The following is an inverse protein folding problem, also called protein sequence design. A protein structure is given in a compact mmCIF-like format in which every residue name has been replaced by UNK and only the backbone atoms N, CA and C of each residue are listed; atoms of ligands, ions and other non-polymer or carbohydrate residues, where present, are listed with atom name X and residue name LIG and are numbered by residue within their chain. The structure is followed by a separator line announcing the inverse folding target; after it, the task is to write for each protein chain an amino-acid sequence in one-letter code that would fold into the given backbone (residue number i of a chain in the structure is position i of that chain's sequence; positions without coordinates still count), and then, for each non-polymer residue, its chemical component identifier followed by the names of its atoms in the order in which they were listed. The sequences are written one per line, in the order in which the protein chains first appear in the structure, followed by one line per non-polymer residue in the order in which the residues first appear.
data_IF_680784347063
#
_entry.id   IF_680784347063
#
_cell.length_a   1.000
_cell.length_b   1.000
_cell.length_c   1.000
_cell.angle_alpha   90.00
_cell.angle_beta   90.00
_cell.angle_gamma   90.00
#
_symmetry.space_group_name_H-M   'P 1'
#
loop_
_entity.id
_entity.type
_entity.pdbx_description
1 polymer ?
#
# COMPACT_ATOMS: atom_id res chain seq x y z
N UNK A 1 -10.36 -0.20 -15.14
CA UNK A 1 -9.73 0.16 -15.89
C UNK A 1 -8.50 -1.04 -15.92
N UNK A 2 -8.10 -1.68 -16.77
CA UNK A 2 -6.89 -2.40 -16.87
C UNK A 2 -5.94 -2.12 -17.38
N UNK A 3 -4.76 -2.31 -16.91
CA UNK A 3 -3.16 -1.37 -16.85
C UNK A 3 -2.84 -2.37 -18.14
N UNK A 4 -2.55 -1.84 -19.34
CA UNK A 4 -1.89 -2.78 -20.27
C UNK A 4 -0.06 -2.76 -19.78
N UNK A 5 0.21 -3.37 -19.12
CA UNK A 5 1.83 -3.12 -19.26
C UNK A 5 2.92 -2.45 -20.44
N UNK A 6 3.54 -1.49 -20.09
CA UNK A 6 4.29 -0.60 -20.84
C UNK A 6 5.08 -1.62 -21.71
N UNK A 7 5.55 -1.57 -22.58
CA UNK A 7 6.37 -2.47 -23.44
C UNK A 7 7.66 -2.59 -23.03
N UNK A 8 8.16 -1.61 -22.67
CA UNK A 8 9.47 -1.91 -21.31
C UNK A 8 9.09 -1.71 -20.10
N UNK A 9 9.01 -2.81 -19.39
CA UNK A 9 8.69 -2.81 -17.78
C UNK A 9 10.30 -2.52 -17.30
N UNK A 10 10.49 -2.37 -15.78
CA UNK A 10 11.72 -2.58 -15.03
C UNK A 10 11.65 -3.70 -14.94
N UNK A 11 12.70 -4.37 -15.16
CA UNK A 11 12.87 -6.09 -14.69
C UNK A 11 13.81 -6.28 -13.28
N UNK A 12 14.63 -5.23 -13.16
CA UNK A 12 14.84 -5.29 -11.57
C UNK A 12 13.84 -5.62 -10.28
N UNK A 13 15.16 -5.94 -9.43
CA UNK A 13 13.95 -6.04 -7.79
C UNK A 13 13.34 -4.66 -7.50
N UNK A 14 12.35 -5.11 -7.19
CA UNK A 14 11.23 -4.28 -6.64
C UNK A 14 10.94 -4.23 -5.05
N UNK A 15 11.30 -2.67 -4.29
CA UNK A 15 10.72 -2.73 -2.67
C UNK A 15 9.94 -1.55 -3.06
N UNK A 16 8.87 -1.77 -2.27
CA UNK A 16 8.09 -0.46 -1.99
C UNK A 16 8.02 -0.82 -0.25
N UNK A 17 8.45 0.69 0.19
CA UNK A 17 8.16 1.30 1.46
C UNK A 17 6.88 1.60 2.12
N UNK A 18 6.30 1.09 2.91
CA UNK A 18 4.99 1.81 3.15
C UNK A 18 4.99 2.05 4.85
N UNK A 19 3.78 2.53 5.58
CA UNK A 19 3.40 2.84 6.87
C UNK A 19 2.51 3.19 6.90
N UNK A 20 2.09 3.62 8.25
CA UNK A 20 0.41 3.38 8.53
C UNK A 20 0.10 4.70 8.18
N UNK A 21 0.32 5.57 7.46
CA UNK A 21 0.15 6.93 6.99
C UNK A 21 -0.02 6.46 5.44
N UNK A 22 0.26 5.41 4.73
CA UNK A 22 -0.25 5.00 3.51
C UNK A 22 -1.34 4.32 3.14
N UNK A 23 -2.74 4.83 2.80
CA UNK A 23 -3.56 4.81 2.86
C UNK A 23 -4.31 4.44 1.36
N UNK A 24 -5.56 4.08 1.04
CA UNK A 24 -6.04 4.36 -0.20
C UNK A 24 -5.81 3.61 -1.57
N UNK A 25 -5.53 4.45 -2.54
CA UNK A 25 -4.76 3.97 -3.38
C UNK A 25 -3.50 3.35 -3.81
N UNK A 26 -3.04 3.89 -2.65
CA UNK A 26 -1.08 3.29 -2.15
C UNK A 26 -1.51 2.44 -1.77
N UNK A 27 -2.29 1.83 -0.71
CA UNK A 27 -2.70 0.48 -0.25
C UNK A 27 -2.97 -0.50 -1.51
N UNK A 28 -3.91 -0.07 -2.53
CA UNK A 28 -4.36 -0.94 -3.78
C UNK A 28 -3.13 -1.30 -4.49
N UNK A 29 -2.27 -0.16 -4.59
CA UNK A 29 -0.87 -0.04 -5.51
C UNK A 29 -0.08 -1.62 -4.67
N UNK A 30 0.63 -1.07 -3.58
CA UNK A 30 1.29 -1.86 -2.84
C UNK A 30 0.59 -3.39 -2.71
N UNK A 31 -0.34 -3.44 -2.10
CA UNK A 31 -1.46 -4.93 -2.33
C UNK A 31 -1.10 -5.66 -3.03
N UNK A 32 -1.63 -4.55 -4.44
CA UNK A 32 -1.46 -5.39 -5.67
C UNK A 32 -0.20 -6.22 -6.05
N UNK A 33 1.06 -5.11 -6.02
CA UNK A 33 2.11 -5.51 -6.40
C UNK A 33 2.93 -6.89 -5.04
N UNK A 34 2.39 -6.92 -4.14
CA UNK A 34 2.33 -7.71 -3.32
C UNK A 34 2.09 -9.10 -3.73
N UNK A 35 0.55 -8.68 -4.04
CA UNK A 35 0.40 -9.99 -4.48
C UNK A 35 0.38 -11.03 -5.82
N UNK A 36 0.80 -10.07 -6.81
CA UNK A 36 1.41 -10.53 -7.85
C UNK A 36 2.77 -11.08 -7.72
N UNK A 37 3.43 -11.12 -6.47
CA UNK A 37 4.93 -11.46 -6.41
C UNK A 37 5.91 -9.97 -7.30
N UNK A 38 5.14 -9.16 -7.77
CA UNK A 38 6.19 -8.21 -8.47
C UNK A 38 6.91 -7.57 -7.43
N UNK A 39 6.64 -6.60 -6.14
CA UNK A 39 7.57 -5.92 -5.65
C UNK A 39 7.35 -6.47 -3.92
N UNK A 40 8.90 -6.17 -3.40
CA UNK A 40 8.86 -7.10 -2.14
C UNK A 40 8.71 -5.65 -1.10
N UNK A 41 7.63 -5.87 0.10
CA UNK A 41 6.86 -4.68 0.88
C UNK A 41 7.36 -4.91 1.79
N UNK A 42 7.97 -3.24 2.52
CA UNK A 42 9.11 -3.51 3.60
C UNK A 42 7.98 -2.11 4.18
N UNK A 43 8.73 -2.30 5.50
CA UNK A 43 8.31 -0.94 6.62
C UNK A 43 7.06 -1.43 7.67
N UNK A 44 6.11 -0.70 8.04
CA UNK A 44 5.00 -1.04 8.65
C UNK A 44 3.90 -1.26 8.00
N UNK A 45 2.53 -1.82 8.65
CA UNK A 45 1.54 -1.88 8.02
C UNK A 45 0.86 -0.84 7.85
N UNK A 46 -0.31 -0.74 6.38
CA UNK A 46 -1.28 0.26 6.19
C UNK A 46 -2.31 0.57 6.94
N UNK A 47 -2.78 1.79 7.03
CA UNK A 47 -4.59 2.22 7.56
C UNK A 47 -5.38 1.27 7.40
N UNK A 48 -5.33 0.90 6.39
CA UNK A 48 -6.95 -0.25 5.87
C UNK A 48 -8.13 0.24 5.85
N UNK A 49 -7.45 1.49 4.72
CA UNK A 49 -8.84 2.56 3.99
C UNK A 49 -8.49 2.51 2.48
N UNK A 50 -9.64 1.24 2.38
CA UNK A 50 -9.46 0.71 0.94
C UNK A 50 -10.81 0.93 0.29
N UNK A 51 -11.73 1.45 1.02
CA UNK A 51 -13.51 1.10 0.75
C UNK A 51 -13.44 2.45 -0.20
N UNK A 52 -14.24 1.96 -1.27
CA UNK A 52 -14.95 2.55 -2.61
C UNK A 52 -16.23 2.97 -1.70
N UNK A 53 -16.69 4.58 -1.69
CA UNK A 53 -17.80 5.24 -1.26
C UNK A 53 -18.54 5.62 -2.74
N UNK A 54 -19.80 5.54 -2.09
CA UNK A 54 -20.73 6.37 -3.34
C UNK A 54 -21.44 7.47 -2.56
N UNK A 55 -21.54 8.31 -2.95
CA UNK A 55 -21.99 9.87 -2.46
C UNK A 55 -23.86 10.30 -3.21
N UNK A 56 -24.68 9.91 -2.49
CA UNK A 56 -25.96 10.34 -2.78
C UNK A 56 -26.41 11.77 -2.48
N UNK A 57 -26.75 12.55 -3.01
CA UNK A 57 -27.56 14.07 -2.49
C UNK A 57 -28.79 13.77 -2.18
N UNK A 58 -29.14 13.91 -0.55
CA UNK A 58 -30.75 14.44 -0.28
C UNK A 58 -31.31 15.68 -0.74
N UNK A 59 -32.78 14.96 -0.66
CA UNK A 59 -33.80 16.25 -0.88
C UNK A 59 -33.61 17.60 -0.50
N UNK A 60 -33.15 17.96 0.50
CA UNK A 60 -32.64 18.45 1.87
C UNK A 60 -31.23 19.20 1.36
N UNK A 61 -30.33 18.70 0.36
CA UNK A 61 -29.16 19.47 0.28
C UNK A 61 -27.91 18.80 0.60
N UNK A 62 -28.57 17.78 2.12
CA UNK A 62 -27.56 16.77 2.53
C UNK A 62 -26.87 15.67 1.72
N UNK A 63 -25.75 14.97 2.20
CA UNK A 63 -24.73 14.07 1.48
C UNK A 63 -24.88 12.76 2.47
N UNK A 64 -25.34 11.68 1.60
CA UNK A 64 -25.28 10.29 1.75
C UNK A 64 -24.00 9.82 1.52
N UNK A 65 -22.97 9.77 2.38
CA UNK A 65 -22.28 9.12 2.13
C UNK A 65 -21.98 7.19 2.76
N UNK A 66 -22.12 6.01 1.58
CA UNK A 66 -21.77 4.91 2.47
C UNK A 66 -21.05 3.88 0.96
N UNK A 67 -20.12 2.81 1.68
CA UNK A 67 -19.77 2.21 1.05
C UNK A 67 -19.93 1.32 0.31
N UNK A 68 -19.77 0.93 -0.86
CA UNK A 68 -21.10 0.04 -2.28
C UNK A 68 -19.53 -1.02 -2.72
N UNK A 69 -18.34 -1.31 -2.40
CA UNK A 69 -17.73 -2.25 -3.05
C UNK A 69 -16.49 -2.10 -1.96
N UNK A 70 -16.49 -3.57 -2.15
CA UNK A 70 -14.73 -4.46 -1.31
C UNK A 70 -14.07 -4.70 -2.20
N UNK A 71 -12.55 -3.98 -1.76
CA UNK A 71 -11.42 -4.53 -2.67
C UNK A 71 -10.68 -5.44 -2.27
N UNK A 72 -10.50 -6.23 -3.26
CA UNK A 72 -9.75 -7.72 -3.08
C UNK A 72 -8.57 -7.94 -4.00
N UNK A 73 -7.24 -8.42 -3.23
CA UNK A 73 -6.16 -8.83 -4.49
C UNK A 73 -6.45 -9.75 -5.11
N UNK A 74 -5.72 -10.21 -6.05
CA UNK A 74 -5.70 -11.10 -7.22
C UNK A 74 -5.47 -12.66 -6.44
N UNK A 75 -5.07 -12.35 -4.64
CA UNK A 75 -5.08 -13.66 -4.09
C UNK A 75 -6.14 -13.88 -3.08
N UNK A 76 -7.25 -13.00 -3.33
CA UNK A 76 -8.94 -12.65 -2.61
C UNK A 76 -8.35 -12.31 -0.86
N UNK A 77 -7.54 -11.31 -1.16
CA UNK A 77 -7.36 -10.82 0.18
C UNK A 77 -7.75 -9.28 0.22
N UNK A 78 -8.63 -9.20 1.35
CA UNK A 78 -9.39 -7.84 1.46
C UNK A 78 -8.40 -7.03 2.67
N UNK A 79 -8.14 -5.54 1.84
CA UNK A 79 -7.50 -4.76 2.28
C UNK A 79 -8.48 -3.59 3.62
N UNK A 80 -9.22 -3.46 3.53
CA UNK A 80 -10.14 -2.70 4.05
C UNK A 80 -10.49 -3.20 5.57
N UNK A 81 -9.96 -2.45 6.41
CA UNK A 81 -10.09 -2.56 7.97
C UNK A 81 -8.67 -3.54 8.58
N UNK A 82 -7.60 -4.14 7.35
CA UNK A 82 -6.74 -5.00 7.66
C UNK A 82 -5.28 -4.15 7.39
N UNK A 83 -5.69 -3.56 5.95
CA UNK A 83 -4.10 -2.90 5.40
C UNK A 83 -3.35 -4.26 4.71
N UNK A 84 -2.32 -3.26 4.06
CA UNK A 84 -1.89 -4.31 3.38
C UNK A 84 -0.12 -4.28 4.73
N UNK A 85 -0.38 -5.63 5.17
CA UNK A 85 0.61 -6.35 5.90
C UNK A 85 2.64 -6.24 4.90
N UNK A 86 3.36 -5.76 5.27
CA UNK A 86 5.13 -6.09 4.75
C UNK A 86 5.29 -7.61 4.76
N UNK A 87 5.84 -7.59 3.95
CA UNK A 87 6.34 -9.02 3.65
C UNK A 87 7.85 -8.87 4.88
N UNK A 88 8.64 -7.97 5.19
CA UNK A 88 9.46 -7.43 5.64
C UNK A 88 9.03 -6.24 6.71
N UNK A 89 8.89 -6.51 7.61
CA UNK A 89 8.25 -5.76 8.99
C UNK A 89 9.54 -5.00 9.89
N UNK A 90 9.25 -3.62 10.25
CA UNK A 90 10.60 -2.75 10.33
C UNK A 90 9.47 -1.74 10.85
N UNK A 91 9.47 -1.01 12.02
CA UNK A 91 9.46 0.06 12.41
C UNK A 91 10.20 1.14 12.11
N UNK A 92 10.29 2.37 12.25
CA UNK A 92 10.89 3.83 11.60
C UNK A 92 11.27 4.13 13.21
N UNK A 93 12.59 3.93 13.45
CA UNK A 93 13.50 4.22 14.43
C UNK A 93 13.76 5.61 14.38
N UNK A 94 13.01 6.50 15.34
CA UNK A 94 13.20 7.83 15.45
C UNK A 94 14.59 8.19 15.73
N UNK A 95 15.20 7.93 16.69
CA UNK A 95 16.08 8.46 17.09
C UNK A 95 17.42 7.88 15.91
N UNK A 96 17.23 7.20 15.93
CA UNK A 96 18.30 6.90 14.16
C UNK A 96 17.74 8.08 12.79
N UNK A 97 16.62 8.64 12.87
CA UNK A 97 15.83 9.56 11.92
C UNK A 97 16.67 10.47 12.29
N UNK A 98 16.29 11.13 13.46
CA UNK A 98 16.89 12.34 13.77
C UNK A 98 18.21 13.01 13.75
N UNK A 99 19.29 11.90 13.79
CA UNK A 99 20.44 11.23 13.07
C UNK A 99 20.81 11.02 12.03
N UNK A 100 19.67 11.06 11.01
CA UNK A 100 19.51 11.13 9.13
C UNK A 100 19.68 10.10 9.03
N UNK A 101 19.65 8.48 9.70
CA UNK A 101 19.71 7.31 9.11
C UNK A 101 18.09 6.76 9.32
N UNK A 102 17.69 6.62 7.59
CA UNK A 102 16.54 6.01 7.95
C UNK A 102 16.89 4.38 8.12
N UNK A 103 16.32 3.85 8.98
CA UNK A 103 16.61 2.56 8.80
C UNK A 103 16.02 1.79 8.04
N UNK A 104 14.30 1.99 7.66
CA UNK A 104 13.70 1.44 6.60
C UNK A 104 14.28 1.26 5.04
N UNK A 105 14.74 2.51 5.04
CA UNK A 105 15.13 2.68 3.80
C UNK A 105 16.86 1.98 3.36
N UNK A 106 17.88 2.03 4.98
CA UNK A 106 18.74 1.02 4.71
C UNK A 106 18.37 -0.36 4.60
N UNK A 107 17.36 -0.76 5.27
CA UNK A 107 16.81 -2.43 5.13
C UNK A 107 16.58 -2.20 3.83
N UNK A 108 15.46 -1.75 3.02
CA UNK A 108 15.56 -1.62 1.40
C UNK A 108 17.03 -2.07 0.71
N UNK A 109 17.59 -0.97 0.75
CA UNK A 109 19.04 -1.21 -0.08
C UNK A 109 19.68 -2.23 0.44
N UNK A 110 19.97 -2.86 1.73
CA UNK A 110 20.39 -4.05 2.20
C UNK A 110 19.60 -5.38 1.62
N UNK A 111 18.19 -5.13 1.23
CA UNK A 111 17.49 -6.74 0.69
C UNK A 111 17.45 -5.88 -0.65
N UNK A 112 17.97 -5.35 -1.69
CA UNK A 112 18.30 -5.34 -3.14
C UNK A 112 19.35 -5.69 -3.54
N UNK A 113 20.68 -5.27 -2.64
CA UNK A 113 21.96 -5.89 -2.58
C UNK A 113 22.11 -7.52 -2.88
N UNK A 114 21.60 -7.83 -1.82
CA UNK A 114 21.11 -9.18 -1.78
C UNK A 114 20.93 -9.91 -2.91
#
# INVERSE_FOLDING_TARGET
MFLVPPSKPYNGKVVILIDELSSSSSEEFSGAMKAIGRATIIGQRTAGKVVTMEIVELPDGGLFVYPNQQTRTCKDEILEAVGVVPDISIELDRDSLLIGIDNQLEKAINYLNN
#
